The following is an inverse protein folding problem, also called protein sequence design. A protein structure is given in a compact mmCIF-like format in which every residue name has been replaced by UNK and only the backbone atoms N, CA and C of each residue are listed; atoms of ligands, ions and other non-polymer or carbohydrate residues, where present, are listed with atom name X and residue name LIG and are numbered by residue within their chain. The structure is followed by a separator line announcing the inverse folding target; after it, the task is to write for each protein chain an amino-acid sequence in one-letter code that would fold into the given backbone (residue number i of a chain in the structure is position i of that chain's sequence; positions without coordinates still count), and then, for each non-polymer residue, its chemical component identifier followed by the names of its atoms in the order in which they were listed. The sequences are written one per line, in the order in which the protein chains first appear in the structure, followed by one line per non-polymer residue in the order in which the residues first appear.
data_IF_322934108164
#
_entry.id   IF_322934108164
#
_cell.length_a   1.000
_cell.length_b   1.000
_cell.length_c   1.000
_cell.angle_alpha   90.00
_cell.angle_beta   90.00
_cell.angle_gamma   90.00
#
_symmetry.space_group_name_H-M   'P 1'
#
loop_
_entity.id
_entity.type
_entity.pdbx_description
1 polymer ?
#
# COMPACT_ATOMS: atom_id res chain seq x y z
N UNK A 1 23.43 11.33 -2.47
CA UNK A 1 23.81 9.85 -1.74
C UNK A 1 22.81 8.60 -2.38
N UNK A 2 23.68 8.48 -2.87
CA UNK A 2 22.69 6.61 -3.95
C UNK A 2 21.26 6.67 -3.92
N UNK A 3 20.30 6.77 -3.69
CA UNK A 3 19.09 6.30 -3.93
C UNK A 3 18.77 4.56 -4.03
N UNK A 4 18.63 3.83 -3.02
CA UNK A 4 18.46 2.31 -3.42
C UNK A 4 17.21 1.81 -3.38
N UNK A 5 16.53 1.38 -4.15
CA UNK A 5 15.25 0.68 -4.12
C UNK A 5 16.01 -0.46 -4.57
N UNK A 6 14.88 -1.52 -3.45
CA UNK A 6 15.81 -2.36 -2.72
C UNK A 6 14.79 -3.68 -3.16
N UNK A 7 14.59 -4.62 -4.12
CA UNK A 7 13.12 -5.33 -4.73
C UNK A 7 13.12 -6.30 -4.14
N UNK A 8 12.42 -6.90 -3.58
CA UNK A 8 12.04 -7.84 -2.22
C UNK A 8 11.24 -9.18 -2.53
N UNK A 9 11.97 -10.29 -3.10
CA UNK A 9 11.27 -11.40 -3.02
C UNK A 9 11.58 -13.02 -2.09
N UNK A 10 10.98 -13.71 -2.16
CA UNK A 10 11.38 -14.99 -1.05
C UNK A 10 12.97 -15.06 -1.07
N UNK A 11 13.68 -15.31 -2.22
CA UNK A 11 15.31 -15.04 -2.29
C UNK A 11 15.87 -14.50 -1.34
N UNK A 12 15.59 -12.90 -1.52
CA UNK A 12 16.13 -12.18 -0.38
C UNK A 12 15.46 -11.45 0.84
N UNK A 13 13.85 -12.02 1.11
CA UNK A 13 13.12 -11.49 1.99
C UNK A 13 13.80 -11.90 3.34
N UNK A 14 14.45 -12.83 4.13
CA UNK A 14 15.30 -13.02 4.88
C UNK A 14 16.47 -11.82 5.63
N UNK A 15 16.97 -12.04 4.54
CA UNK A 15 18.10 -10.32 4.48
C UNK A 15 17.54 -9.25 4.97
N UNK A 16 16.12 -8.95 3.93
CA UNK A 16 15.82 -7.70 3.94
C UNK A 16 15.41 -7.08 4.88
N UNK A 17 14.37 -8.77 5.62
CA UNK A 17 14.39 -8.65 7.13
C UNK A 17 14.87 -7.68 8.02
N UNK A 18 16.17 -9.11 7.78
CA UNK A 18 16.99 -8.59 8.89
C UNK A 18 17.86 -7.23 8.84
N UNK A 19 17.93 -6.55 7.89
CA UNK A 19 17.99 -5.38 7.58
C UNK A 19 17.57 -4.37 8.13
N UNK A 20 15.71 -4.67 7.53
CA UNK A 20 14.79 -3.96 7.82
C UNK A 20 14.90 -4.00 9.55
N UNK A 21 15.04 -4.92 10.17
CA UNK A 21 15.61 -4.35 11.67
C UNK A 21 17.05 -3.60 12.42
N UNK A 22 17.57 -4.24 11.56
CA UNK A 22 18.92 -3.01 12.00
C UNK A 22 18.65 -1.58 11.74
N UNK A 23 17.52 -0.80 11.12
CA UNK A 23 17.51 0.09 10.59
C UNK A 23 16.28 0.34 11.74
N UNK A 24 15.65 -0.12 11.78
CA UNK A 24 14.02 0.18 12.76
C UNK A 24 14.03 0.20 14.38
N UNK A 25 15.26 -0.63 14.90
CA UNK A 25 15.18 0.59 16.08
C UNK A 25 15.17 2.00 16.50
N UNK A 26 15.40 3.00 15.19
CA UNK A 26 16.10 4.32 15.29
C UNK A 26 14.86 5.10 15.00
N UNK A 27 13.62 4.30 14.66
CA UNK A 27 12.38 4.62 13.85
C UNK A 27 11.42 5.26 14.39
N UNK A 28 11.55 4.95 15.42
CA UNK A 28 9.62 5.54 16.15
C UNK A 28 9.34 6.36 15.89
N UNK A 29 9.93 7.95 15.42
CA UNK A 29 9.17 8.96 14.85
C UNK A 29 9.40 8.98 13.49
N UNK A 30 9.22 8.18 12.72
CA UNK A 30 9.63 8.16 11.02
C UNK A 30 8.82 8.15 10.05
N UNK A 31 8.60 9.24 9.03
CA UNK A 31 7.63 9.15 7.68
C UNK A 31 8.01 7.80 6.55
N UNK A 32 6.24 7.32 6.54
CA UNK A 32 6.27 6.00 6.08
C UNK A 32 5.75 6.43 5.04
N UNK A 33 6.22 6.44 3.43
CA UNK A 33 5.54 6.70 2.12
C UNK A 33 4.93 5.21 1.67
N UNK A 34 3.73 5.26 1.35
CA UNK A 34 3.36 3.85 0.86
C UNK A 34 2.34 3.76 -0.37
N UNK A 35 3.16 3.13 -1.34
CA UNK A 35 2.35 3.03 -2.56
C UNK A 35 2.05 1.67 -3.29
N UNK A 36 1.13 1.10 -3.71
CA UNK A 36 0.57 -0.28 -3.77
C UNK A 36 0.13 -0.27 -5.32
N UNK A 37 0.70 -1.41 -6.51
CA UNK A 37 -0.10 -1.90 -7.78
C UNK A 37 -0.75 -2.71 -7.39
N UNK A 38 -1.91 -3.01 -8.01
CA UNK A 38 -3.31 -4.12 -7.81
C UNK A 38 -3.34 -3.51 -9.40
N UNK A 39 -4.51 -4.86 -9.83
CA UNK A 39 -5.04 -5.18 -11.16
C UNK A 39 -6.40 -4.17 -11.28
N UNK A 40 -6.40 -2.92 -10.50
CA UNK A 40 -7.73 -1.56 -10.85
C UNK A 40 -9.08 -2.45 -9.79
N UNK A 41 -9.67 -1.49 -9.76
CA UNK A 41 -11.19 -1.75 -9.66
C UNK A 41 -12.17 -2.28 -9.98
N UNK A 42 -11.82 -3.78 -10.01
CA UNK A 42 -13.06 -4.41 -10.55
C UNK A 42 -14.83 -4.27 -10.63
N UNK A 43 -15.15 -3.07 -9.30
CA UNK A 43 -16.73 -3.14 -9.24
C UNK A 43 -16.53 -1.43 -9.18
N UNK A 44 -17.31 -1.09 -10.22
CA UNK A 44 -17.45 0.24 -10.65
C UNK A 44 -19.20 0.54 -9.94
N UNK A 45 -19.23 2.07 -9.58
CA UNK A 45 -20.17 2.41 -9.20
C UNK A 45 -21.07 3.02 -10.43
N UNK A 46 -22.62 3.06 -10.88
CA UNK A 46 -23.63 3.77 -11.77
C UNK A 46 -23.59 5.37 -11.91
N UNK A 47 -23.49 6.00 -10.62
CA UNK A 47 -23.13 7.31 -10.03
C UNK A 47 -21.85 7.63 -10.11
N UNK A 48 -21.33 8.71 -10.93
CA UNK A 48 -20.05 9.42 -10.39
C UNK A 48 -19.32 9.44 -9.22
N UNK A 49 -18.00 9.68 -8.74
CA UNK A 49 -17.87 9.43 -7.45
C UNK A 49 -17.69 10.40 -6.96
N UNK A 50 -18.16 11.57 -7.56
CA UNK A 50 -18.39 13.12 -6.94
C UNK A 50 -19.63 12.87 -6.08
N UNK A 51 -20.43 12.25 -6.96
CA UNK A 51 -22.02 12.08 -6.19
C UNK A 51 -21.89 11.32 -4.89
N UNK A 52 -21.42 10.13 -4.86
CA UNK A 52 -21.26 9.10 -3.71
C UNK A 52 -21.02 9.82 -2.13
N UNK A 53 -21.86 9.31 -1.57
CA UNK A 53 -22.03 9.73 0.25
C UNK A 53 -20.46 8.87 0.33
N UNK A 54 -20.02 9.49 1.39
CA UNK A 54 -18.70 8.87 2.10
C UNK A 54 -18.92 7.45 2.23
N UNK A 55 -20.03 6.46 2.81
CA UNK A 55 -20.56 5.40 2.94
C UNK A 55 -20.89 4.64 1.49
N UNK A 56 -21.30 5.17 0.87
CA UNK A 56 -21.52 4.83 -0.98
C UNK A 56 -20.22 4.63 -1.28
N UNK A 57 -19.11 5.51 -1.12
CA UNK A 57 -17.72 5.18 -1.52
C UNK A 57 -16.87 4.44 -1.22
N UNK A 58 -16.88 4.01 0.51
CA UNK A 58 -16.62 3.28 1.14
C UNK A 58 -16.97 1.37 0.84
N UNK A 59 -18.43 1.65 0.50
CA UNK A 59 -18.54 0.29 0.26
C UNK A 59 -18.06 -0.41 -1.07
N UNK A 60 -18.11 0.75 -2.33
CA UNK A 60 -17.14 0.56 -3.11
C UNK A 60 -15.88 0.17 -3.16
N UNK A 61 -15.24 0.66 -2.04
CA UNK A 61 -13.80 0.64 -1.69
C UNK A 61 -13.57 -1.11 -1.28
N UNK A 62 -14.69 -1.17 0.10
CA UNK A 62 -14.83 -2.25 0.49
C UNK A 62 -15.02 -3.42 -0.36
N UNK A 63 -15.96 -3.59 -1.18
CA UNK A 63 -15.74 -4.78 -2.15
C UNK A 63 -14.86 -5.05 -3.19
N UNK A 64 -13.88 -3.75 -3.44
CA UNK A 64 -12.90 -4.35 -5.05
C UNK A 64 -11.87 -4.44 -3.57
N UNK A 65 -11.71 -3.67 -2.69
CA UNK A 65 -9.88 -3.98 -1.81
C UNK A 65 -10.45 -6.19 -1.64
N UNK A 66 -11.63 -6.29 -0.61
CA UNK A 66 -11.68 -7.75 -0.40
C UNK A 66 -11.37 -8.82 -1.46
N UNK A 67 -11.43 -8.58 -2.97
CA UNK A 67 -11.71 -9.27 -4.22
C UNK A 67 -10.28 -9.37 -4.79
N UNK A 68 -9.44 -8.34 -4.60
CA UNK A 68 -8.36 -7.85 -5.30
C UNK A 68 -7.05 -8.42 -4.88
N UNK A 69 -5.70 -8.89 -5.01
CA UNK A 69 -4.50 -9.23 -4.56
C UNK A 69 -4.08 -8.18 -4.99
N UNK A 70 -3.31 -7.68 -4.05
CA UNK A 70 -2.26 -6.55 -4.18
C UNK A 70 -1.34 -7.30 -4.96
N UNK A 71 -0.42 -6.61 -6.21
CA UNK A 71 1.11 -7.50 -6.74
C UNK A 71 2.15 -6.83 -6.55
N UNK A 72 2.02 -5.51 -6.15
CA UNK A 72 3.13 -5.08 -5.15
C UNK A 72 2.97 -3.61 -4.06
N UNK A 73 4.17 -3.83 -3.48
CA UNK A 73 4.38 -2.86 -2.41
C UNK A 73 5.01 -1.90 -1.82
N UNK A 74 5.29 -1.11 -2.30
CA UNK A 74 6.19 0.22 -2.34
C UNK A 74 6.10 0.90 -1.08
N UNK A 75 7.07 0.45 -0.16
CA UNK A 75 7.40 1.45 1.09
C UNK A 75 9.09 1.94 0.85
N UNK A 76 8.38 3.35 1.47
CA UNK A 76 9.68 4.31 1.54
C UNK A 76 9.77 4.66 3.17
N UNK A 77 10.93 4.10 3.56
CA UNK A 77 11.17 5.11 4.88
C UNK A 77 12.22 6.03 5.09
N UNK A 78 11.93 7.29 5.66
CA UNK A 78 12.16 8.51 5.38
C UNK A 78 12.66 8.90 7.05
N UNK A 79 14.33 8.90 7.01
CA UNK A 79 14.27 9.46 8.45
C UNK A 79 15.28 10.59 8.85
N UNK A 80 14.90 11.63 9.31
CA UNK A 80 15.00 13.10 9.77
C UNK A 80 16.12 13.71 8.98
N UNK A 81 15.23 13.20 7.63
CA UNK A 81 16.30 14.64 6.36
C UNK A 81 17.80 14.20 5.99
N UNK A 82 17.93 12.37 6.96
CA UNK A 82 19.31 12.11 6.67
C UNK A 82 19.58 10.98 5.44
N UNK A 83 18.61 10.25 5.52
CA UNK A 83 18.42 9.04 4.79
C UNK A 83 16.65 8.69 4.41
N UNK A 84 16.74 7.93 3.34
CA UNK A 84 15.58 7.26 2.49
C UNK A 84 16.04 6.37 1.91
N UNK A 85 15.27 5.07 2.38
CA UNK A 85 15.17 3.58 1.73
C UNK A 85 13.72 3.23 1.48
N UNK A 86 14.18 2.79 -0.04
CA UNK A 86 12.77 2.42 -0.59
C UNK A 86 12.59 0.51 -0.62
N UNK A 87 11.98 0.04 -0.48
CA UNK A 87 11.74 -1.80 -0.24
C UNK A 87 10.13 -1.06 -1.15
N UNK A 88 10.49 -2.46 -2.27
CA UNK A 88 9.79 -2.80 -3.56
C UNK A 88 9.70 -4.38 -3.15
N UNK A 89 8.21 -4.60 -2.57
CA UNK A 89 7.59 -5.76 -2.29
C UNK A 89 6.84 -6.30 -3.33
N UNK A 90 7.51 -7.66 -4.00
CA UNK A 90 7.01 -8.09 -5.20
C UNK A 90 6.10 -9.41 -4.48
N UNK A 91 4.56 -9.28 -4.67
CA UNK A 91 3.81 -10.43 -3.82
C UNK A 91 3.42 -11.58 -4.69
N UNK A 92 3.19 -12.74 -4.01
CA UNK A 92 3.11 -14.10 -5.06
C UNK A 92 1.41 -13.96 -4.70
N UNK A 93 0.26 -13.69 -4.08
CA UNK A 93 -0.84 -14.04 -4.04
C UNK A 93 -1.71 -13.76 -4.98
N UNK A 94 -1.42 -12.69 -5.61
CA UNK A 94 -1.99 -12.67 -6.89
C UNK A 94 -1.87 -13.97 -8.42
N UNK A 95 -2.91 -14.58 -8.70
CA UNK A 95 -3.02 -15.45 -10.04
C UNK A 95 -3.97 -15.04 -11.14
N UNK A 96 -3.11 -14.54 -12.10
CA UNK A 96 -4.38 -13.88 -13.16
C UNK A 96 -5.06 -15.31 -14.10
N UNK A 97 -4.96 -16.49 -13.55
CA UNK A 97 -5.98 -17.31 -13.99
C UNK A 97 -6.98 -17.41 -13.31
N UNK A 98 -6.79 -17.25 -11.59
CA UNK A 98 -8.11 -17.56 -10.72
C UNK A 98 -8.61 -16.21 -10.18
N UNK A 99 -7.58 -14.87 -9.91
CA UNK A 99 -8.51 -14.07 -8.95
C UNK A 99 -8.62 -12.75 -10.59
N UNK A 100 -10.01 -12.41 -9.88
CA UNK A 100 -10.22 -10.79 -10.33
C UNK A 100 -9.41 -9.93 -11.00
N UNK A 101 -9.75 -9.33 -11.48
CA UNK A 101 -8.68 -8.19 -12.14
C UNK A 101 -9.51 -7.44 -13.63
N UNK A 102 -9.07 -6.28 -14.22
CA UNK A 102 -9.22 -6.00 -15.19
C UNK A 102 -7.93 -6.15 -16.50
N UNK A 103 -8.51 -6.48 -16.86
CA UNK A 103 -7.53 -6.76 -18.30
C UNK A 103 -6.50 -5.85 -19.15
N UNK A 104 -7.28 -4.33 -19.15
CA UNK A 104 -5.89 -3.01 -19.13
C UNK A 104 -5.24 -2.86 -18.18
N UNK A 105 -5.74 -3.28 -17.01
CA UNK A 105 -4.51 -2.78 -16.13
C UNK A 105 -3.78 -4.05 -15.81
N UNK A 106 -3.85 -5.01 -16.15
CA UNK A 106 -2.59 -6.10 -16.27
C UNK A 106 -1.94 -5.36 -17.74
N UNK A 107 -2.43 -5.34 -18.99
CA UNK A 107 -2.00 -4.57 -19.97
C UNK A 107 -0.91 -3.54 -19.47
N UNK A 108 -1.19 -2.74 -18.82
CA UNK A 108 -0.58 -1.58 -18.08
C UNK A 108 0.64 -1.81 -17.40
N UNK A 109 0.62 -2.89 -16.68
CA UNK A 109 1.12 -3.31 -15.30
C UNK A 109 2.46 -3.95 -16.37
N UNK A 110 1.85 -4.98 -17.35
CA UNK A 110 3.25 -5.42 -17.43
C UNK A 110 3.96 -4.31 -19.34
N UNK A 111 3.18 -3.56 -19.32
CA UNK A 111 3.68 -2.59 -20.20
C UNK A 111 5.04 -1.92 -19.16
N UNK A 112 5.21 -1.38 -18.09
CA UNK A 112 5.81 -0.76 -16.82
C UNK A 112 6.79 -2.12 -16.76
N UNK A 113 7.00 -2.76 -17.27
CA UNK A 113 8.26 -4.11 -17.30
C UNK A 113 7.42 -5.37 -16.12
N UNK A 114 6.41 -5.13 -15.54
CA UNK A 114 6.53 -6.18 -14.40
C UNK A 114 5.97 -7.55 -15.08
N UNK A 115 6.86 -8.34 -14.72
CA UNK A 115 6.60 -10.14 -14.94
C UNK A 115 5.40 -10.57 -13.96
N UNK A 116 4.06 -10.51 -14.16
CA UNK A 116 3.16 -11.14 -13.14
C UNK A 116 3.49 -12.64 -13.09
N UNK A 117 4.11 -13.21 -13.61
CA UNK A 117 4.30 -14.77 -13.68
C UNK A 117 5.50 -15.23 -12.66
N UNK A 118 6.64 -13.96 -12.76
CA UNK A 118 8.16 -13.91 -12.52
C UNK A 118 7.55 -13.49 -10.85
N UNK A 119 6.77 -12.63 -10.58
CA UNK A 119 6.54 -12.64 -9.26
C UNK A 119 5.17 -13.24 -8.92
N UNK A 120 4.60 -13.97 -9.37
CA UNK A 120 4.27 -15.04 -9.14
C UNK A 120 4.43 -16.27 -8.34
N UNK A 121 5.77 -16.77 -8.60
CA UNK A 121 6.31 -17.53 -8.56
C UNK A 121 7.73 -17.24 -7.21
N UNK A 122 8.11 -16.11 -7.27
CA UNK A 122 9.26 -15.59 -6.57
C UNK A 122 8.81 -14.86 -5.57
N UNK A 123 7.51 -13.88 -5.72
CA UNK A 123 7.20 -12.97 -4.81
C UNK A 123 6.75 -14.00 -3.15
N UNK A 124 6.87 -12.60 -2.21
CA UNK A 124 6.44 -13.30 -1.06
C UNK A 124 4.91 -13.17 -0.76
N UNK A 125 4.52 -13.89 0.28
CA UNK A 125 3.22 -13.88 0.60
C UNK A 125 3.02 -12.96 1.04
N UNK A 126 1.92 -11.92 0.86
CA UNK A 126 1.37 -10.73 1.74
C UNK A 126 1.56 -10.90 2.80
N UNK A 127 0.99 -11.78 3.59
CA UNK A 127 0.74 -11.85 4.63
C UNK A 127 1.86 -11.62 5.70
N UNK A 128 3.48 -11.63 4.83
CA UNK A 128 4.45 -11.30 5.15
C UNK A 128 4.83 -10.51 5.80
N UNK A 129 4.69 -9.60 4.68
CA UNK A 129 4.51 -8.02 5.13
C UNK A 129 4.09 -7.51 6.05
N UNK A 130 2.45 -7.85 5.88
CA UNK A 130 1.90 -7.55 7.38
C UNK A 130 2.55 -7.27 8.64
N UNK A 131 2.92 -8.99 8.93
CA UNK A 131 3.65 -9.51 9.61
C UNK A 131 4.61 -8.49 9.96
N UNK A 132 5.59 -8.31 8.92
CA UNK A 132 7.16 -7.42 8.98
C UNK A 132 6.67 -6.31 9.74
N UNK A 133 5.23 -5.38 9.20
CA UNK A 133 5.21 -3.66 9.29
C UNK A 133 4.83 -4.22 10.83
N UNK A 134 3.76 -4.65 11.74
CA UNK A 134 3.70 -5.15 13.04
C UNK A 134 4.91 -5.53 13.77
N UNK A 135 5.28 -6.52 13.32
CA UNK A 135 6.35 -6.63 14.61
C UNK A 135 7.33 -5.65 14.87
N UNK A 136 7.81 -4.70 13.46
CA UNK A 136 8.30 -3.38 14.11
C UNK A 136 7.70 -2.55 14.63
N UNK A 137 6.48 -2.53 14.53
CA UNK A 137 5.69 -1.63 15.44
C UNK A 137 5.44 0.10 14.43
N UNK A 138 5.73 -0.24 13.04
CA UNK A 138 5.45 1.01 12.25
C UNK A 138 3.88 1.15 11.91
N UNK A 139 2.94 -0.25 11.91
CA UNK A 139 2.03 -0.10 12.57
C UNK A 139 1.01 -0.96 13.95
N UNK A 140 0.20 -0.42 14.72
CA UNK A 140 -0.10 -1.36 15.92
C UNK A 140 -0.29 -0.34 16.78
N UNK A 141 -0.73 -0.56 18.16
CA UNK A 141 -0.70 -0.10 18.93
C UNK A 141 0.47 0.72 19.52
N UNK A 142 0.57 1.98 19.71
CA UNK A 142 1.88 2.16 19.84
C UNK A 142 2.65 2.86 18.73
N UNK A 143 2.46 2.75 17.66
CA UNK A 143 2.98 3.07 16.85
C UNK A 143 3.33 5.00 16.59
N UNK A 144 4.46 5.34 16.61
CA UNK A 144 4.36 6.82 16.08
C UNK A 144 4.84 7.22 14.91
N UNK A 145 5.05 6.02 13.69
CA UNK A 145 5.39 6.12 12.44
C UNK A 145 4.13 7.19 12.16
N UNK A 146 4.41 7.76 11.08
CA UNK A 146 3.87 8.97 10.15
C UNK A 146 3.41 8.39 8.96
N UNK A 147 2.24 8.10 8.35
CA UNK A 147 2.22 7.38 6.73
C UNK A 147 2.04 8.70 6.02
N UNK A 148 2.36 8.46 4.76
CA UNK A 148 2.37 9.42 3.47
C UNK A 148 1.96 8.15 2.17
N UNK A 149 0.89 8.92 2.19
CA UNK A 149 0.06 8.27 1.00
C UNK A 149 -0.60 9.43 0.07
N UNK A 150 -0.43 9.26 -1.38
CA UNK A 150 -1.36 10.13 -2.10
C UNK A 150 -2.17 9.25 -2.90
N UNK A 151 -3.67 10.27 -2.68
CA UNK A 151 -5.15 9.47 -3.11
C UNK A 151 -5.39 8.13 -2.33
N UNK A 152 -4.31 7.30 -1.21
CA UNK A 152 -4.23 6.21 -1.15
C UNK A 152 -5.49 5.21 -0.21
N UNK A 153 -6.45 5.74 -0.34
CA UNK A 153 -7.74 5.04 0.11
C UNK A 153 -7.61 3.55 -0.16
N UNK A 154 -7.26 3.18 -1.19
CA UNK A 154 -6.93 1.78 -1.55
C UNK A 154 -5.61 1.20 -1.08
N UNK A 155 -4.26 1.80 -1.00
CA UNK A 155 -3.53 1.76 -0.25
C UNK A 155 -3.61 1.00 1.13
N UNK A 156 -4.17 1.84 1.53
CA UNK A 156 -4.17 1.91 3.31
C UNK A 156 -5.37 0.73 3.45
N UNK A 157 -6.20 0.55 2.91
CA UNK A 157 -7.21 -0.19 2.78
C UNK A 157 -6.96 -1.76 2.53
N UNK A 158 -5.96 -2.06 1.34
CA UNK A 158 -4.80 -3.24 1.36
C UNK A 158 -4.16 -3.62 2.09
N UNK A 159 -3.37 -2.42 2.99
CA UNK A 159 -2.55 -2.71 4.01
C UNK A 159 -3.68 -3.63 5.21
N UNK A 160 -4.86 -2.76 5.53
CA UNK A 160 -5.30 -3.16 6.69
C UNK A 160 -5.93 -4.68 6.41
N UNK A 161 -5.96 -4.83 5.11
CA UNK A 161 -6.80 -6.28 4.61
C UNK A 161 -5.70 -6.96 5.16
N UNK A 162 -4.44 -7.02 4.57
CA UNK A 162 -2.91 -7.98 5.09
C UNK A 162 -3.18 -7.64 6.62
N UNK A 163 -2.98 -6.47 7.19
CA UNK A 163 -3.24 -6.95 8.48
C UNK A 163 -4.35 -7.88 9.54
N UNK A 164 -5.67 -7.81 8.82
CA UNK A 164 -6.72 -8.59 9.14
C UNK A 164 -6.43 -9.76 8.86
N UNK A 165 -5.80 -10.01 7.30
CA UNK A 165 -5.73 -11.76 7.26
C UNK A 165 -4.34 -12.52 8.07
N UNK A 166 -3.24 -11.49 8.61
CA UNK A 166 -2.53 -12.16 9.68
C UNK A 166 -3.15 -12.18 11.02
N UNK A 167 -4.12 -11.35 11.37
CA UNK A 167 -4.48 -11.23 12.68
C UNK A 167 -5.92 -12.87 12.90
N UNK A 168 -6.43 -12.75 11.78
CA UNK A 168 -7.43 -13.92 11.98
C UNK A 168 -6.84 -15.38 12.64
N UNK A 169 -7.64 -15.67 12.77
CA UNK A 169 -7.78 -17.15 13.07
C UNK A 169 -7.49 -18.24 12.05
N UNK A 170 -7.11 -19.31 12.09
CA UNK A 170 -7.39 -20.38 10.99
C UNK A 170 -8.53 -20.75 11.08
N UNK A 171 -9.25 -20.93 11.78
CA UNK A 171 -10.76 -21.38 12.09
C UNK A 171 -11.84 -20.39 11.51
N UNK A 172 -11.21 -19.10 11.08
CA UNK A 172 -12.61 -18.55 10.83
C UNK A 172 -12.84 -18.16 9.44
N UNK A 173 -13.63 -19.11 9.06
CA UNK A 173 -14.14 -19.06 7.28
C UNK A 173 -14.82 -17.49 6.63
N UNK A 174 -14.87 -16.76 7.31
CA UNK A 174 -15.28 -15.43 7.05
C UNK A 174 -14.58 -14.80 5.91
N UNK A 175 -15.33 -14.26 3.83
CA UNK A 175 -15.26 -13.14 3.25
C UNK A 175 -15.10 -12.10 3.88
N UNK A 176 -15.73 -11.85 5.18
CA UNK A 176 -15.57 -10.43 5.09
C UNK A 176 -14.20 -10.03 6.28
N UNK A 177 -13.48 -9.42 5.57
CA UNK A 177 -11.96 -9.01 5.45
C UNK A 177 -12.30 -7.66 6.43
N UNK A 178 -12.89 -6.57 5.85
CA UNK A 178 -12.99 -4.72 6.49
C UNK A 178 -14.01 -4.89 6.74
N UNK A 179 -14.18 -4.11 7.88
CA UNK A 179 -15.29 -3.71 9.03
C UNK A 179 -16.41 -3.10 7.71
N UNK A 180 -17.97 -3.44 8.39
CA UNK A 180 -19.55 -3.76 7.68
C UNK A 180 -18.83 -1.96 7.32
N UNK A 181 -19.11 -0.90 7.95
CA UNK A 181 -19.04 0.32 8.30
C UNK A 181 -17.96 1.31 8.17
N UNK A 182 -18.10 2.46 7.23
CA UNK A 182 -17.19 3.26 7.47
C UNK A 182 -16.52 3.83 8.94
N UNK A 183 -17.44 4.06 9.67
CA UNK A 183 -17.41 4.31 11.13
C UNK A 183 -16.18 3.45 11.69
N UNK A 184 -16.79 1.93 11.63
CA UNK A 184 -15.64 1.25 11.89
C UNK A 184 -14.44 0.85 11.49
N UNK A 185 -14.35 0.97 10.24
CA UNK A 185 -13.00 1.29 9.34
C UNK A 185 -12.03 2.49 10.46
N UNK A 186 -12.86 3.52 9.76
CA UNK A 186 -11.99 4.58 10.30
C UNK A 186 -11.60 4.32 11.45
N UNK A 187 -12.26 3.69 12.89
CA UNK A 187 -11.99 3.37 14.25
C UNK A 187 -10.54 2.26 13.88
N UNK A 188 -10.43 1.56 13.20
CA UNK A 188 -9.59 0.44 13.05
C UNK A 188 -8.64 0.86 12.03
N UNK A 189 -8.80 1.72 10.85
CA UNK A 189 -7.41 2.52 10.80
C UNK A 189 -7.15 3.34 11.87
N UNK A 190 -7.59 4.17 12.78
CA UNK A 190 -6.43 5.21 14.00
C UNK A 190 -5.85 3.92 14.71
N UNK A 191 -6.49 2.92 14.94
CA UNK A 191 -6.05 1.81 15.60
C UNK A 191 -4.51 1.31 15.10
N UNK A 192 -4.64 1.02 13.70
CA UNK A 192 -3.13 0.40 13.10
C UNK A 192 -1.94 1.24 12.92
N UNK A 193 -3.16 2.72 12.49
CA UNK A 193 -2.25 3.91 11.82
C UNK A 193 -2.45 4.72 13.21
N UNK A 194 -1.14 4.53 14.28
CA UNK A 194 -1.27 5.09 15.78
C UNK A 194 -0.75 6.66 15.09
N UNK A 195 0.02 6.72 14.65
CA UNK A 195 1.40 8.16 14.38
C UNK A 195 0.38 8.75 13.86
N UNK A 196 -0.69 8.68 12.42
CA UNK A 196 -1.25 9.04 11.60
C UNK A 196 -1.15 8.30 10.15
N UNK A 197 -1.86 9.58 9.36
CA UNK A 197 -1.67 8.72 7.74
C UNK A 197 -2.18 10.70 7.23
N UNK A 198 -1.18 11.00 6.16
CA UNK A 198 -1.43 12.28 5.56
C UNK A 198 -1.43 11.95 3.82
N UNK A 199 -2.84 11.92 3.99
CA UNK A 199 -3.28 11.70 2.14
C UNK A 199 -2.44 13.19 1.39
N UNK A 200 -1.16 13.09 0.57
CA UNK A 200 -0.71 14.25 -0.31
C UNK A 200 -2.12 14.61 -0.93
N UNK A 201 -3.00 14.26 -1.87
CA UNK A 201 -3.70 14.13 -2.83
C UNK A 201 -4.43 15.29 -1.89
N UNK A 202 -5.08 15.26 -0.81
CA UNK A 202 -5.80 15.91 0.18
C UNK A 202 -4.84 17.14 0.21
N UNK A 203 -3.60 17.28 1.06
CA UNK A 203 -2.86 18.49 1.19
C UNK A 203 -2.76 19.25 0.50
N UNK A 204 -2.54 18.78 -1.13
CA UNK A 204 -2.64 19.47 -2.33
C UNK A 204 -3.79 20.24 -2.76
N UNK A 205 -5.17 19.76 -2.52
CA UNK A 205 -6.67 20.77 -2.69
C UNK A 205 -6.34 21.90 -1.53
N UNK A 206 -5.75 21.56 -0.07
CA UNK A 206 -5.46 23.06 0.60
C UNK A 206 -4.60 24.15 0.22
N UNK A 207 -3.28 23.72 -0.55
CA UNK A 207 -2.33 24.12 -1.30
C UNK A 207 -2.83 25.13 -2.27
N UNK A 208 -4.23 24.67 -3.13
CA UNK A 208 -4.48 24.90 -4.23
C UNK A 208 -3.75 24.38 -5.23
N UNK A 209 -3.77 23.40 -5.52
CA UNK A 209 -2.74 21.97 -6.15
C UNK A 209 -3.64 20.88 -7.01
N UNK A 210 -4.18 20.87 -8.17
CA UNK A 210 -4.57 20.23 -8.53
C UNK A 210 -3.64 18.86 -9.83
N UNK A 211 -4.12 17.79 -9.97
CA UNK A 211 -3.26 17.19 -11.23
C UNK A 211 -2.95 15.23 -10.39
N UNK A 212 -2.04 14.63 -11.04
CA UNK A 212 -1.75 13.28 -10.87
C UNK A 212 -0.41 13.78 -9.88
N UNK A 213 0.30 13.04 -9.41
CA UNK A 213 1.90 12.91 -8.48
C UNK A 213 2.77 13.75 -9.46
N UNK A 214 2.51 12.59 -10.40
CA UNK A 214 3.74 13.13 -11.72
C UNK A 214 3.73 14.78 -12.38
N UNK A 215 2.18 15.22 -12.56
CA UNK A 215 2.02 16.48 -11.96
C UNK A 215 2.80 17.51 -11.21
N UNK A 216 2.89 16.87 -9.81
CA UNK A 216 3.11 17.42 -8.89
C UNK A 216 4.03 17.65 -8.92
N UNK A 217 4.77 16.59 -8.79
CA UNK A 217 6.28 16.55 -9.00
C UNK A 217 7.20 17.38 -10.12
N UNK A 218 6.60 17.78 -11.30
CA UNK A 218 6.79 18.36 -11.96
C UNK A 218 6.65 20.27 -11.92
N UNK A 219 5.45 20.29 -11.18
CA UNK A 219 5.43 21.53 -10.08
C UNK A 219 6.59 22.32 -9.27
N UNK A 220 6.54 21.28 -8.26
CA UNK A 220 7.63 20.93 -7.50
C UNK A 220 8.98 21.00 -7.97
N UNK A 221 9.37 20.56 -8.93
CA UNK A 221 11.01 20.63 -9.39
C UNK A 221 11.41 19.24 -9.10
N UNK A 222 11.10 18.18 -8.99
CA UNK A 222 10.96 17.03 -7.95
C UNK A 222 11.56 16.29 -9.14
N UNK A 223 12.63 15.96 -9.43
CA UNK A 223 13.09 14.82 -10.10
C UNK A 223 13.27 12.92 -9.95
N UNK A 224 12.54 12.16 -10.36
CA UNK A 224 12.25 10.92 -10.31
C UNK A 224 13.96 10.37 -10.24
N UNK A 225 14.50 10.38 -9.20
CA UNK A 225 15.49 9.82 -8.99
C UNK A 225 15.83 8.25 -8.63
N UNK A 226 14.30 7.30 -8.95
CA UNK A 226 14.33 6.25 -9.32
C UNK A 226 13.47 5.44 -9.70
N UNK A 227 13.25 4.46 -10.90
CA UNK A 227 11.53 3.79 -11.30
C UNK A 227 11.30 4.32 -12.50
N UNK A 228 10.60 4.03 -13.30
CA UNK A 228 9.72 3.82 -14.30
C UNK A 228 8.25 4.66 -13.60
N UNK A 229 8.26 6.06 -13.88
CA UNK A 229 6.64 6.40 -13.22
C UNK A 229 6.06 5.79 -14.25
N UNK A 230 4.64 5.36 -13.49
CA UNK A 230 3.54 5.11 -13.61
C UNK A 230 2.17 5.95 -13.96
#
# INVERSE_FOLDING_TARGET
MPYFLRRVDVRNFNLEYDFFISVSRRWADAMVFLDTEFPDSIYNSAKPHYVLSPAERYALLKANVEDIQPIQVGITIYYIGRYSITWQFDLCDFDISRDCHVPKSITLLESYGLNLKDIRHWGVPFIWLAQLLINYGLIGLGSKAQWVVFQGGYDIAILLKGVWLWMRPCTMMTKAILPATLESFLAYTRLIFCGGIYDIKCLMWVCGLNGGLEWLAKQLMVEHEVGKPH
#
